data_IF_104648563799
#
_entry.id   IF_104648563799
#
_cell.length_a   1.000
_cell.length_b   1.000
_cell.length_c   1.000
_cell.angle_alpha   90.00
_cell.angle_beta   90.00
_cell.angle_gamma   90.00
#
_symmetry.space_group_name_H-M   'P 1'
#
loop_
_entity.id
_entity.type
_entity.pdbx_description
1 polymer ?
#
# COMPACT_ATOMS: atom_id res chain seq x y z
N UNK A 1 -30.46 20.32 -28.18
CA UNK A 1 -30.54 19.17 -28.46
C UNK A 1 -30.28 18.76 -26.71
N UNK A 2 -31.34 18.54 -26.08
CA UNK A 2 -31.69 17.97 -24.94
C UNK A 2 -30.64 16.52 -24.97
N UNK A 3 -29.69 16.84 -23.73
CA UNK A 3 -28.90 15.52 -23.10
C UNK A 3 -29.41 15.14 -22.51
N UNK A 4 -30.45 13.59 -22.95
CA UNK A 4 -30.75 13.21 -22.41
C UNK A 4 -30.32 12.55 -20.86
N UNK A 5 -30.72 12.54 -19.60
CA UNK A 5 -30.23 12.30 -18.31
C UNK A 5 -29.47 11.09 -18.59
N UNK A 6 -28.04 10.56 -18.34
CA UNK A 6 -27.53 9.88 -18.48
C UNK A 6 -27.92 8.76 -17.05
N UNK A 7 -28.41 7.53 -17.29
CA UNK A 7 -28.73 6.45 -16.21
C UNK A 7 -27.43 5.86 -15.78
N UNK A 8 -27.45 5.81 -14.32
CA UNK A 8 -26.30 4.56 -14.17
C UNK A 8 -26.18 3.82 -14.86
N UNK A 9 -25.01 2.95 -14.47
CA UNK A 9 -24.09 1.44 -15.18
C UNK A 9 -23.90 0.70 -14.35
N UNK A 10 -25.15 -0.24 -14.06
CA UNK A 10 -24.73 -1.26 -12.78
C UNK A 10 -23.39 -2.22 -13.41
N UNK A 11 -22.31 -1.74 -13.66
CA UNK A 11 -21.26 -2.62 -14.00
C UNK A 11 -20.13 -3.06 -12.85
N UNK A 12 -20.48 -2.74 -11.41
CA UNK A 12 -19.83 -2.97 -10.44
C UNK A 12 -18.38 -2.40 -10.37
N UNK A 13 -18.11 -3.01 -9.64
CA UNK A 13 -15.97 -3.06 -9.72
C UNK A 13 -15.45 -3.79 -10.94
N UNK A 14 -14.26 -3.12 -11.70
CA UNK A 14 -13.55 -4.42 -13.24
C UNK A 14 -13.11 -5.62 -12.54
N UNK A 15 -12.91 -6.09 -13.17
CA UNK A 15 -12.04 -7.47 -13.03
C UNK A 15 -10.80 -6.87 -12.49
N UNK A 16 -10.36 -7.57 -11.45
CA UNK A 16 -8.27 -7.04 -11.18
C UNK A 16 -7.62 -7.71 -11.52
N UNK A 17 -8.34 -8.93 -12.32
CA UNK A 17 -7.14 -9.98 -12.97
C UNK A 17 -6.33 -9.17 -14.29
N UNK A 18 -6.85 -8.87 -15.04
CA UNK A 18 -6.09 -8.03 -16.10
C UNK A 18 -5.11 -6.62 -15.64
N UNK A 19 -5.36 -6.53 -14.45
CA UNK A 19 -4.50 -5.30 -14.21
C UNK A 19 -3.34 -6.00 -13.26
N UNK A 20 -3.19 -7.25 -12.75
CA UNK A 20 -2.05 -7.25 -12.54
C UNK A 20 -0.80 -7.91 -12.52
N UNK A 21 0.12 -7.84 -11.76
CA UNK A 21 1.47 -7.89 -12.96
C UNK A 21 1.41 -9.90 -13.56
N UNK A 22 1.72 -9.59 -14.37
CA UNK A 22 1.89 -11.02 -15.10
C UNK A 22 2.26 -12.22 -14.69
N UNK A 23 3.60 -12.14 -13.80
CA UNK A 23 3.63 -13.30 -12.98
C UNK A 23 2.93 -13.92 -11.98
N UNK A 24 2.40 -12.70 -11.39
CA UNK A 24 1.27 -13.10 -10.71
C UNK A 24 -0.39 -13.63 -10.87
N UNK A 25 -0.25 -13.32 -12.11
CA UNK A 25 -1.97 -13.65 -12.69
C UNK A 25 -0.78 -15.55 -13.25
N UNK A 26 -0.05 -15.41 -14.02
CA UNK A 26 0.62 -16.42 -14.37
C UNK A 26 0.39 -17.88 -13.10
N UNK A 27 1.07 -17.21 -12.15
CA UNK A 27 1.46 -18.01 -11.14
C UNK A 27 0.28 -18.41 -9.78
N UNK A 28 -1.01 -17.90 -10.80
CA UNK A 28 -2.02 -17.89 -9.47
C UNK A 28 -1.92 -19.02 -8.64
N UNK A 29 -1.38 -19.19 -7.28
CA UNK A 29 -2.12 -20.65 -7.22
C UNK A 29 -0.62 -21.48 -6.91
N UNK A 30 0.15 -21.30 -7.58
CA UNK A 30 1.43 -21.90 -7.63
C UNK A 30 2.75 -21.77 -6.91
N UNK A 31 2.14 -20.74 -5.49
CA UNK A 31 3.11 -20.21 -4.72
C UNK A 31 3.95 -21.40 -3.55
N UNK A 32 5.12 -21.43 -3.90
CA UNK A 32 5.32 -22.63 -3.06
C UNK A 32 6.02 -21.68 -1.29
N UNK A 33 6.59 -20.83 -1.83
CA UNK A 33 7.40 -20.20 -0.21
C UNK A 33 7.35 -18.17 -0.79
N UNK A 34 7.49 -17.95 0.51
CA UNK A 34 7.89 -16.30 0.68
C UNK A 34 9.27 -16.05 1.81
N UNK A 35 10.01 -15.30 1.32
CA UNK A 35 11.10 -14.71 2.28
C UNK A 35 11.10 -13.16 2.66
N UNK A 36 11.88 -12.58 3.56
CA UNK A 36 12.10 -11.59 4.00
C UNK A 36 12.95 -10.99 3.42
N UNK A 37 13.82 -10.75 2.84
CA UNK A 37 15.42 -10.23 2.60
C UNK A 37 15.64 -9.39 3.25
N UNK A 38 14.84 -7.83 3.21
CA UNK A 38 15.39 -7.03 4.40
C UNK A 38 13.37 -6.15 4.52
N UNK A 39 13.43 -4.83 5.54
CA UNK A 39 12.79 -4.66 5.94
C UNK A 39 12.07 -3.99 4.59
N UNK A 40 10.49 -4.15 4.72
CA UNK A 40 9.97 -3.47 2.73
C UNK A 40 9.98 -4.22 1.80
N UNK A 41 11.26 -5.72 1.67
CA UNK A 41 11.27 -6.23 0.81
C UNK A 41 10.49 -7.39 0.92
N UNK A 42 9.60 -8.25 -0.21
CA UNK A 42 9.13 -9.47 0.19
C UNK A 42 8.99 -10.20 -1.34
N UNK A 43 10.32 -11.37 -1.04
CA UNK A 43 10.48 -12.27 -2.20
C UNK A 43 9.60 -13.56 -2.33
N UNK A 44 8.68 -14.22 -3.54
CA UNK A 44 7.81 -14.93 -3.67
C UNK A 44 8.20 -16.31 -4.76
N UNK A 45 8.53 -17.00 -4.53
CA UNK A 45 9.06 -18.35 -4.95
C UNK A 45 8.03 -19.40 -5.77
N UNK A 46 7.56 -20.22 -6.85
CA UNK A 46 7.25 -20.72 -7.17
C UNK A 46 7.20 -22.09 -7.13
N UNK A 47 6.14 -23.08 -7.90
CA UNK A 47 7.43 -24.54 -7.58
C UNK A 47 7.93 -24.98 -8.53
N UNK A 48 7.42 -24.35 -9.37
CA UNK A 48 8.88 -24.10 -10.68
C UNK A 48 9.70 -23.28 -10.89
N UNK A 49 10.44 -22.46 -9.77
CA UNK A 49 11.15 -21.73 -9.60
C UNK A 49 10.90 -20.08 -10.27
N UNK A 50 10.04 -19.63 -10.80
CA UNK A 50 9.95 -18.22 -10.84
C UNK A 50 9.66 -17.56 -9.76
N UNK A 51 10.04 -16.40 -9.69
CA UNK A 51 10.54 -15.32 -8.96
C UNK A 51 9.47 -14.30 -8.62
N UNK A 52 9.14 -13.40 -8.10
CA UNK A 52 8.33 -12.22 -7.99
C UNK A 52 8.85 -11.34 -6.44
N UNK A 53 9.27 -10.50 -6.60
CA UNK A 53 10.04 -9.37 -5.60
C UNK A 53 8.90 -7.89 -5.38
N UNK A 54 8.50 -8.11 -4.20
CA UNK A 54 7.55 -6.72 -3.73
C UNK A 54 8.49 -5.97 -2.64
N UNK A 55 8.43 -4.53 -3.49
CA UNK A 55 8.58 -3.40 -2.98
C UNK A 55 7.83 -2.54 -1.88
N UNK A 56 7.61 -2.36 -0.38
CA UNK A 56 6.20 -1.90 0.32
C UNK A 56 7.02 -0.58 0.85
N UNK A 57 6.20 0.61 0.12
CA UNK A 57 6.20 2.06 0.53
C UNK A 57 4.53 2.38 1.26
N UNK A 58 5.20 3.08 2.34
CA UNK A 58 4.50 3.75 2.37
C UNK A 58 3.67 4.93 2.23
N UNK A 59 2.77 5.52 1.85
CA UNK A 59 2.32 6.14 1.40
C UNK A 59 0.87 7.25 2.78
N UNK A 60 0.79 8.23 1.74
CA UNK A 60 -0.57 8.90 2.78
C UNK A 60 -1.88 8.09 2.79
N UNK A 61 -2.66 7.69 3.44
CA UNK A 61 -4.01 7.83 2.38
C UNK A 61 -4.80 8.60 1.77
N UNK A 62 -4.70 9.62 1.98
CA UNK A 62 -5.25 11.19 1.33
C UNK A 62 -3.94 11.53 0.52
N UNK A 63 -4.35 11.07 -0.56
CA UNK A 63 -3.37 11.83 -1.85
C UNK A 63 -4.11 12.67 -3.02
N UNK A 64 -3.33 13.53 -3.12
CA UNK A 64 -3.79 14.29 -4.64
C UNK A 64 -3.35 13.29 -5.37
N UNK A 65 -4.02 14.45 -6.85
CA UNK A 65 -3.68 13.35 -8.14
C UNK A 65 -2.22 13.42 -8.69
N UNK A 66 -1.31 14.61 -8.00
CA UNK A 66 0.10 14.67 -8.59
C UNK A 66 0.94 13.78 -7.93
N UNK A 67 0.93 13.32 -6.75
CA UNK A 67 1.31 12.33 -5.76
C UNK A 67 0.54 10.85 -6.56
N UNK A 68 -0.73 10.47 -6.85
CA UNK A 68 -1.22 9.28 -7.39
C UNK A 68 -0.18 9.35 -9.00
N UNK A 69 -0.19 10.30 -9.72
CA UNK A 69 0.76 10.05 -11.49
C UNK A 69 2.26 10.17 -10.89
N UNK A 70 2.61 10.33 -10.05
CA UNK A 70 4.23 9.86 -10.11
C UNK A 70 4.20 8.75 -9.37
N UNK A 71 3.26 8.14 -8.64
CA UNK A 71 3.87 6.42 -7.95
C UNK A 71 3.48 5.91 -9.40
N UNK A 72 2.44 6.11 -10.23
CA UNK A 72 2.66 6.06 -11.65
C UNK A 72 3.16 5.68 -12.96
N UNK A 73 4.24 7.09 -12.44
CA UNK A 73 5.46 7.43 -13.23
C UNK A 73 6.74 6.19 -12.56
N UNK A 74 6.55 5.99 -11.35
CA UNK A 74 7.82 5.46 -10.91
C UNK A 74 7.74 3.61 -11.09
N UNK A 75 6.13 3.23 -11.52
CA UNK A 75 5.35 2.01 -11.33
C UNK A 75 5.93 1.85 -13.13
N UNK A 76 6.15 3.04 -13.94
CA UNK A 76 6.49 2.61 -15.30
C UNK A 76 7.61 3.00 -15.42
N UNK A 77 8.66 3.48 -15.11
CA UNK A 77 9.95 3.37 -14.77
C UNK A 77 10.93 2.57 -14.45
N UNK A 78 10.42 1.81 -12.77
CA UNK A 78 10.80 1.23 -11.79
C UNK A 78 10.21 -0.51 -11.77
N UNK A 79 9.42 -0.40 -12.00
CA UNK A 79 8.43 -1.58 -11.31
C UNK A 79 7.36 -2.00 -12.43
N UNK A 80 7.36 -2.15 -13.59
CA UNK A 80 7.27 -2.97 -14.68
C UNK A 80 5.37 -2.39 -14.93
N UNK A 81 5.19 -1.62 -14.67
CA UNK A 81 4.19 -0.70 -15.11
C UNK A 81 2.80 -1.35 -14.00
N UNK A 82 2.93 -1.80 -12.36
CA UNK A 82 2.30 -2.51 -11.97
C UNK A 82 2.10 -1.93 -10.62
N UNK A 83 1.28 -1.86 -9.99
CA UNK A 83 0.95 -1.31 -8.63
C UNK A 83 -0.15 -1.86 -7.83
N UNK A 84 -0.06 -2.20 -6.35
CA UNK A 84 -0.99 -2.41 -5.79
C UNK A 84 -0.95 -1.60 -4.55
N UNK A 85 -2.30 -1.90 -3.99
CA UNK A 85 -2.54 -1.25 -2.63
C UNK A 85 -2.99 -2.32 -1.52
N UNK A 86 -2.57 -2.24 -0.45
CA UNK A 86 -2.79 -2.87 0.84
C UNK A 86 -3.87 -2.86 1.25
N UNK A 87 -4.31 -3.76 2.23
CA UNK A 87 -5.30 -3.35 3.25
C UNK A 87 -5.26 -2.16 4.15
N UNK A 88 -4.05 -2.08 4.25
CA UNK A 88 -3.53 -0.78 5.07
C UNK A 88 -2.62 0.28 4.75
N UNK A 89 -3.18 0.26 2.89
CA UNK A 89 -3.08 1.20 2.13
C UNK A 89 -1.51 1.84 2.35
N UNK A 90 -0.60 0.68 2.70
CA UNK A 90 0.59 0.99 2.08
C UNK A 90 0.58 0.64 0.23
N UNK A 91 1.70 0.85 -0.51
CA UNK A 91 1.58 0.76 -1.98
C UNK A 91 2.62 -0.28 -1.79
N UNK A 92 2.33 -1.07 -2.77
CA UNK A 92 3.28 -2.28 -2.94
C UNK A 92 3.47 -2.56 -4.46
N UNK A 93 4.52 -2.23 -5.19
CA UNK A 93 5.43 -2.18 -5.87
C UNK A 93 6.46 -4.01 -6.62
N UNK A 94 6.01 -4.24 -8.06
CA UNK A 94 6.32 -5.97 -7.88
C UNK A 94 7.56 -6.22 -9.25
N UNK A 95 8.45 -6.31 -8.67
CA UNK A 95 9.19 -6.66 -10.01
C UNK A 95 9.62 -8.03 -10.50
N UNK A 96 9.74 -8.19 -11.46
CA UNK A 96 10.19 -9.77 -12.13
C UNK A 96 11.72 -10.17 -11.69
N UNK A 97 12.64 -9.09 -11.19
CA UNK A 97 13.94 -9.52 -11.39
C UNK A 97 14.51 -9.01 -9.80
N UNK A 98 15.65 -9.53 -9.26
CA UNK A 98 15.92 -8.84 -7.69
C UNK A 98 17.10 -7.67 -8.13
N UNK A 99 17.49 -7.37 -9.25
CA UNK A 99 18.59 -6.13 -9.76
C UNK A 99 17.68 -5.32 -9.69
N UNK A 100 16.45 -5.31 -10.36
CA UNK A 100 15.10 -3.81 -9.60
C UNK A 100 14.80 -3.75 -8.75
N UNK A 101 14.75 -4.37 -7.48
CA UNK A 101 14.34 -3.61 -6.09
C UNK A 101 15.27 -3.12 -5.88
N UNK A 102 16.84 -2.92 -5.55
CA UNK A 102 17.78 -1.61 -5.09
C UNK A 102 17.03 -0.18 -5.85
N UNK A 103 17.10 -0.03 -7.44
CA UNK A 103 17.21 1.23 -7.76
C UNK A 103 15.46 1.70 -7.79
N UNK A 104 14.45 0.79 -7.74
CA UNK A 104 13.26 1.06 -7.06
C UNK A 104 12.85 1.83 -5.49
N UNK A 105 13.46 1.02 -4.83
CA UNK A 105 13.62 1.59 -3.27
C UNK A 105 14.26 2.93 -3.74
N UNK A 106 15.72 3.07 -3.93
CA UNK A 106 16.08 4.31 -4.28
C UNK A 106 15.12 5.44 -4.53
N UNK A 107 14.48 5.26 -5.63
CA UNK A 107 13.56 6.21 -6.15
C UNK A 107 12.47 6.44 -5.22
N UNK A 108 11.83 5.67 -4.26
CA UNK A 108 10.71 5.74 -3.64
C UNK A 108 11.01 6.53 -2.45
N UNK A 109 12.32 6.23 -1.79
CA UNK A 109 13.09 6.78 -1.08
C UNK A 109 13.42 8.43 -1.20
N UNK A 110 14.08 8.45 -2.61
CA UNK A 110 14.68 9.98 -3.06
C UNK A 110 13.00 10.64 -3.45
N UNK A 111 11.65 10.30 -3.50
CA UNK A 111 10.34 10.76 -3.54
C UNK A 111 9.61 11.20 -2.25
N UNK A 112 10.23 10.68 -0.94
CA UNK A 112 9.77 10.57 0.34
C UNK A 112 8.79 9.75 0.11
N UNK A 113 8.62 8.67 -0.18
CA UNK A 113 7.89 7.44 0.39
C UNK A 113 8.79 6.43 0.82
N UNK A 114 8.68 6.08 2.22
CA UNK A 114 9.59 5.39 2.97
C UNK A 114 9.68 4.06 2.65
N UNK A 115 10.21 2.87 2.44
CA UNK A 115 10.37 1.65 2.28
C UNK A 115 10.35 0.94 3.67
N UNK A 116 9.39 -0.23 4.19
CA UNK A 116 9.02 -0.60 5.05
C UNK A 116 7.95 -1.56 5.28
N UNK A 117 7.46 -1.84 6.87
CA UNK A 117 6.14 -1.95 7.12
C UNK A 117 5.15 -3.68 6.59
N UNK A 118 7.01 -4.45 6.60
CA UNK A 118 6.99 -5.93 6.64
C UNK A 118 7.27 -7.04 7.77
N UNK A 119 7.18 -7.71 8.09
CA UNK A 119 7.77 -8.36 9.25
C UNK A 119 6.94 -8.02 11.08
N UNK A 120 7.99 -7.75 11.79
CA UNK A 120 7.87 -7.71 13.07
C UNK A 120 7.97 -6.02 13.22
N UNK A 121 7.39 -5.64 12.44
CA UNK A 121 7.21 -3.71 12.37
C UNK A 121 6.09 -3.27 12.96
N UNK A 122 5.73 -1.58 12.66
CA UNK A 122 4.95 -0.81 12.55
C UNK A 122 4.29 -0.71 11.28
N UNK A 123 3.33 -1.61 10.59
CA UNK A 123 2.49 -0.91 9.73
C UNK A 123 2.30 0.30 9.65
N UNK A 124 1.74 1.18 8.53
CA UNK A 124 0.72 2.03 8.36
C UNK A 124 0.13 2.54 9.08
N UNK A 125 -0.53 3.25 9.44
CA UNK A 125 -1.96 3.41 10.64
C UNK A 125 -2.95 3.81 9.87
N UNK A 126 -3.90 2.72 9.86
CA UNK A 126 -4.83 3.06 9.03
C UNK A 126 -5.96 4.11 9.79
N UNK A 127 -6.90 5.02 8.99
CA UNK A 127 -7.54 6.23 9.51
C UNK A 127 -8.96 6.39 9.01
N UNK A 128 -9.77 7.31 9.88
CA UNK A 128 -10.80 7.78 9.21
C UNK A 128 -10.78 8.54 8.58
N UNK A 129 -12.22 9.67 8.02
CA UNK A 129 -11.96 10.74 7.59
C UNK A 129 -11.20 12.00 8.49
N UNK A 130 -11.71 12.42 9.65
CA UNK A 130 -11.68 13.56 10.63
C UNK A 130 -12.26 14.76 9.61
N UNK A 131 -11.34 15.75 10.47
CA UNK A 131 -11.51 17.28 9.99
C UNK A 131 -11.81 17.34 8.78
N UNK A 132 -10.99 16.74 8.07
CA UNK A 132 -10.87 16.46 6.25
C UNK A 132 -12.61 16.71 5.55
N UNK A 133 -13.56 16.07 5.97
CA UNK A 133 -14.70 15.08 5.11
C UNK A 133 -15.74 15.14 5.96
N UNK A 134 -15.66 14.43 7.12
CA UNK A 134 -16.65 13.73 8.15
C UNK A 134 -17.82 15.31 8.67
N UNK A 135 -18.77 15.08 8.95
CA UNK A 135 -19.65 16.19 9.40
C UNK A 135 -19.71 15.87 11.43
N UNK A 136 -19.41 14.19 11.49
CA UNK A 136 -19.17 14.25 13.19
C UNK A 136 -18.48 13.95 13.83
N UNK A 137 -17.34 14.33 13.27
CA UNK A 137 -15.54 14.00 14.08
C UNK A 137 -15.84 14.61 15.32
N UNK A 138 -14.73 13.85 16.48
CA UNK A 138 -14.80 13.84 17.67
C UNK A 138 -13.25 14.66 17.80
N UNK A 139 -12.39 14.81 16.63
CA UNK A 139 -10.74 14.80 16.37
C UNK A 139 -10.68 14.32 14.94
N UNK A 140 -9.21 15.41 15.01
CA UNK A 140 -8.94 14.91 13.17
C UNK A 140 -8.20 13.78 13.37
N UNK A 141 -8.24 13.40 11.90
CA UNK A 141 -7.59 11.61 11.70
C UNK A 141 -6.25 11.75 10.92
N UNK A 142 -6.17 12.59 9.88
CA UNK A 142 -4.79 13.03 8.67
C UNK A 142 -3.69 13.29 9.72
N UNK A 143 -3.99 14.45 10.92
CA UNK A 143 -2.75 15.25 11.07
C UNK A 143 -2.69 14.09 12.92
N UNK A 144 -3.49 13.71 13.42
CA UNK A 144 -2.88 12.64 14.32
C UNK A 144 -2.34 11.27 13.49
N UNK A 145 -2.48 10.52 12.49
CA UNK A 145 -1.61 9.47 11.85
C UNK A 145 -0.60 10.24 11.88
N UNK A 146 -0.08 11.90 10.96
CA UNK A 146 0.77 12.51 10.54
C UNK A 146 1.78 11.91 12.00
N UNK A 147 1.17 12.70 12.71
CA UNK A 147 2.11 13.37 14.26
C UNK A 147 2.71 11.47 14.93
N UNK A 148 1.57 10.77 14.99
CA UNK A 148 1.82 8.96 15.27
C UNK A 148 2.97 8.91 14.61
N UNK A 149 2.81 8.66 12.94
CA UNK A 149 4.00 8.01 12.13
C UNK A 149 5.26 8.72 12.19
N UNK A 150 5.20 9.74 12.22
CA UNK A 150 6.44 10.43 12.74
C UNK A 150 6.86 10.11 13.89
N UNK A 151 6.69 9.91 14.96
CA UNK A 151 7.27 9.50 16.05
C UNK A 151 7.49 8.35 16.27
N UNK A 152 6.51 7.10 14.92
CA UNK A 152 7.11 5.67 15.09
C UNK A 152 7.42 5.35 13.82
N UNK A 153 8.30 6.59 12.75
CA UNK A 153 8.62 6.54 11.42
C UNK A 153 9.95 4.97 11.52
N UNK A 154 10.94 4.90 12.71
CA UNK A 154 12.04 4.13 12.94
C UNK A 154 11.49 2.82 12.44
N UNK A 155 10.13 2.54 13.54
CA UNK A 155 9.89 0.97 13.55
C UNK A 155 9.17 0.43 12.43
N UNK A 156 8.46 1.60 11.37
CA UNK A 156 8.30 1.30 10.14
C UNK A 156 9.46 0.55 9.05
N UNK A 157 10.37 1.41 9.52
CA UNK A 157 11.33 1.30 8.60
C UNK A 157 12.80 -0.28 8.87
N UNK A 158 12.22 -0.38 10.24
CA UNK A 158 12.97 -1.82 10.88
C UNK A 158 12.25 -2.85 11.07
N UNK A 159 12.37 -3.92 11.19
CA UNK A 159 11.87 -5.28 12.07
C UNK A 159 12.29 -5.90 13.10
N UNK A 160 12.28 -4.92 14.30
CA UNK A 160 12.53 -5.70 16.04
C UNK A 160 12.05 -5.38 16.34
N UNK A 161 10.80 -5.61 16.43
CA UNK A 161 9.63 -5.71 17.19
C UNK A 161 9.82 -6.84 18.06
N UNK A 162 8.84 -7.21 18.80
CA UNK A 162 8.96 -8.63 19.27
C UNK A 162 7.71 -9.54 18.01
N UNK A 163 6.69 -8.79 17.77
CA UNK A 163 5.63 -9.01 16.39
C UNK A 163 5.73 -8.38 16.12
N UNK A 164 4.45 -8.73 15.08
CA UNK A 164 3.60 -7.41 14.29
C UNK A 164 2.92 -6.16 14.61
N UNK A 165 2.68 -4.82 14.78
CA UNK A 165 1.97 -3.90 15.46
C UNK A 165 1.37 -3.15 14.66
N UNK A 166 -0.50 -3.51 14.62
CA UNK A 166 -1.04 -2.39 13.85
C UNK A 166 -1.40 -1.32 14.86
N UNK A 167 -1.78 -0.22 14.33
CA UNK A 167 -2.39 0.82 15.05
C UNK A 167 -3.48 1.03 14.33
N UNK A 168 -4.52 1.76 14.75
CA UNK A 168 -5.77 1.97 14.42
C UNK A 168 -6.16 3.67 14.87
N UNK A 169 -7.01 4.32 14.04
CA UNK A 169 -7.07 5.76 14.65
C UNK A 169 -8.62 5.73 14.26
N UNK A 170 -8.91 6.25 15.08
CA UNK A 170 -10.78 6.90 14.59
C UNK A 170 -11.42 7.90 15.37
N UNK A 171 -11.88 9.08 14.17
CA UNK A 171 -12.40 10.21 14.68
C UNK A 171 -13.31 10.23 15.81
N UNK A 172 -13.96 9.06 15.76
CA UNK A 172 -15.75 9.28 16.59
C UNK A 172 -16.00 7.33 17.35
N UNK A 173 -16.09 7.57 18.06
CA UNK A 173 -17.19 6.28 18.56
C UNK A 173 -17.75 5.24 16.99
N UNK A 174 -18.09 5.80 15.71
CA UNK A 174 -18.44 5.21 14.93
C UNK A 174 -17.50 3.90 14.22
N UNK A 175 -16.46 4.30 14.52
CA UNK A 175 -15.39 3.78 14.18
C UNK A 175 -15.07 2.91 12.66
N UNK A 176 -15.60 3.75 11.84
CA UNK A 176 -15.60 3.82 10.40
C UNK A 176 -14.51 2.57 9.58
N UNK A 177 -13.86 2.70 10.14
CA UNK A 177 -12.39 1.78 9.72
C UNK A 177 -12.22 0.19 10.01
N UNK A 178 -13.18 -0.19 11.14
CA UNK A 178 -13.55 -0.83 11.76
C UNK A 178 -11.96 -1.85 12.41
N UNK A 179 -11.09 -1.22 12.07
CA UNK A 179 -9.67 -1.98 11.68
C UNK A 179 -9.22 -2.58 13.25
N UNK A 180 -9.83 -1.92 14.06
CA UNK A 180 -9.49 -1.58 15.79
C UNK A 180 -10.29 -3.35 16.90
N UNK A 181 -10.92 -3.74 15.71
CA UNK A 181 -12.36 -4.10 16.13
C UNK A 181 -11.89 -5.79 15.62
N UNK A 182 -10.69 -6.32 15.24
CA UNK A 182 -10.06 -7.43 15.35
C UNK A 182 -8.83 -7.79 15.14
#
# INVERSE_FOLDING_TARGET
>A
MDEAHRTPIESGCPDPIPLMHPIMRENRGNWKWHDRPRPGVLHHVTHDGVELWTVKAGTQRQMDVYTIRRLCDIADEFAEGHVRFTTRSNLEFMVSKEEMVAPLIEQLEADGFPVGGTGNSISMISHTQGWLHCDIPGTDASGVVKSLMDLVYEEFGREEMPNRVKITTSCCQVNCGGQGDI
#
